data_IF_887936071161
#
_entry.id   IF_887936071161
#
_cell.length_a   1.000
_cell.length_b   1.000
_cell.length_c   1.000
_cell.angle_alpha   90.00
_cell.angle_beta   90.00
_cell.angle_gamma   90.00
#
_symmetry.space_group_name_H-M   'P 1'
#
loop_
_entity.id
_entity.type
_entity.pdbx_description
1 polymer ?
#
# COMPACT_ATOMS: atom_id res chain seq x y z
N UNK A 1 -4.79 3.84 3.89
CA UNK A 1 -3.51 4.67 3.18
C UNK A 1 -2.42 4.92 4.05
N UNK A 2 -1.61 5.32 3.35
CA UNK A 2 0.11 5.71 3.82
C UNK A 2 -0.36 6.68 5.03
N UNK A 3 -0.58 7.92 4.34
CA UNK A 3 -0.95 9.07 5.59
C UNK A 3 -1.54 9.08 6.61
N UNK A 4 -2.84 8.10 6.33
CA UNK A 4 -3.84 7.32 7.47
C UNK A 4 -2.79 6.70 8.55
N UNK A 5 -2.54 5.76 7.96
CA UNK A 5 -1.06 4.78 9.02
C UNK A 5 -0.43 5.59 9.44
N UNK A 6 0.42 7.08 9.08
CA UNK A 6 1.42 7.46 9.55
C UNK A 6 0.24 8.42 10.81
N UNK A 7 -0.97 8.82 10.30
CA UNK A 7 -1.75 9.30 11.29
C UNK A 7 -1.83 8.37 12.77
N UNK A 8 -1.80 6.68 12.38
CA UNK A 8 -2.40 5.83 13.45
C UNK A 8 -1.37 5.31 14.30
N UNK A 9 0.10 5.50 13.48
CA UNK A 9 1.16 5.50 14.54
C UNK A 9 1.35 6.03 15.43
N UNK A 10 1.13 7.73 15.37
CA UNK A 10 1.48 8.95 15.89
C UNK A 10 0.92 9.09 17.01
N UNK A 11 -1.06 8.86 16.64
CA UNK A 11 -1.72 8.22 17.89
C UNK A 11 -1.08 7.22 19.07
N UNK A 12 -1.09 6.05 18.27
CA UNK A 12 -0.32 5.38 19.19
C UNK A 12 0.97 5.36 19.79
N UNK A 13 1.78 6.51 19.75
CA UNK A 13 3.14 7.12 20.08
C UNK A 13 2.30 7.69 21.49
N UNK A 14 1.46 8.79 20.95
CA UNK A 14 0.70 9.76 21.91
C UNK A 14 0.39 8.79 23.22
N UNK A 15 0.10 7.45 22.75
CA UNK A 15 -0.80 7.03 23.96
C UNK A 15 0.55 5.77 24.28
N UNK A 16 1.74 6.11 24.25
CA UNK A 16 2.55 5.33 24.93
C UNK A 16 2.85 3.88 24.36
N UNK A 17 1.90 3.42 23.27
CA UNK A 17 1.78 2.24 22.81
C UNK A 17 3.06 2.42 21.38
N UNK A 18 4.39 1.36 21.94
CA UNK A 18 5.13 1.19 20.65
C UNK A 18 4.92 0.13 19.70
N UNK A 19 5.12 1.05 17.95
CA UNK A 19 5.44 0.41 16.80
C UNK A 19 6.19 -0.16 16.51
N UNK A 20 6.45 -1.49 16.21
CA UNK A 20 5.49 -2.62 15.75
C UNK A 20 5.44 -3.58 17.12
N UNK A 21 5.76 -3.29 18.06
CA UNK A 21 5.77 -3.96 19.26
C UNK A 21 4.66 -4.48 20.27
N UNK A 22 3.63 -3.23 20.58
CA UNK A 22 2.75 -3.52 20.96
C UNK A 22 1.33 -3.68 19.60
N UNK A 23 1.86 -2.49 18.46
CA UNK A 23 0.42 -2.90 17.49
C UNK A 23 1.49 -2.46 16.61
N UNK A 24 0.95 -3.58 15.73
CA UNK A 24 1.45 -3.36 14.00
C UNK A 24 0.77 -2.28 13.21
N UNK A 25 1.03 -1.80 12.54
CA UNK A 25 0.54 -0.69 11.59
C UNK A 25 0.45 -1.07 10.04
N UNK A 26 0.10 -1.07 9.08
CA UNK A 26 0.34 -1.17 7.72
C UNK A 26 -0.43 -0.16 6.80
N UNK A 27 -0.15 0.18 5.81
CA UNK A 27 -0.58 1.33 4.51
C UNK A 27 -0.67 1.02 3.80
N UNK A 28 -1.25 1.53 2.69
CA UNK A 28 -1.71 0.94 1.19
C UNK A 28 -1.07 2.11 0.53
N UNK A 29 -0.69 1.91 -0.97
CA UNK A 29 0.09 2.64 -1.94
C UNK A 29 1.68 2.90 -2.00
N UNK A 30 2.32 2.72 -0.80
CA UNK A 30 3.81 3.11 -0.86
C UNK A 30 4.27 4.50 -1.35
N UNK A 31 3.61 5.43 -0.66
CA UNK A 31 3.82 7.04 -0.85
C UNK A 31 4.85 6.88 -0.44
N UNK A 32 5.77 8.21 -0.20
CA UNK A 32 6.70 8.88 0.04
C UNK A 32 6.93 8.60 1.46
N UNK A 33 5.70 8.94 2.02
CA UNK A 33 6.11 9.04 3.40
C UNK A 33 6.15 7.54 4.23
N UNK A 34 5.86 6.76 3.40
CA UNK A 34 5.95 5.46 4.06
C UNK A 34 7.32 4.86 4.23
N UNK A 35 8.47 5.39 3.49
CA UNK A 35 10.02 5.20 3.84
C UNK A 35 10.42 6.66 4.52
N UNK A 36 9.96 8.03 4.90
CA UNK A 36 10.60 8.89 6.13
C UNK A 36 9.57 8.76 7.17
N UNK A 37 8.90 8.16 7.22
CA UNK A 37 8.53 8.17 9.24
C UNK A 37 9.46 7.08 9.63
N UNK A 38 9.13 7.14 11.03
CA UNK A 38 10.13 6.35 11.46
C UNK A 38 8.49 5.89 12.73
N UNK A 39 8.59 3.77 12.76
CA UNK A 39 9.08 3.11 12.40
C UNK A 39 8.78 3.27 10.72
N UNK A 40 9.91 2.79 9.86
CA UNK A 40 9.19 2.79 8.61
C UNK A 40 8.12 2.33 8.14
N UNK A 41 7.39 2.03 7.40
CA UNK A 41 5.32 1.84 7.31
C UNK A 41 5.71 0.31 6.16
N UNK A 42 5.38 -0.36 6.68
CA UNK A 42 4.90 -1.79 6.06
C UNK A 42 3.77 -1.43 4.67
N UNK A 43 3.73 -1.72 3.91
CA UNK A 43 2.48 -1.03 3.14
C UNK A 43 2.71 -1.57 1.99
N UNK A 44 1.51 -1.49 0.83
CA UNK A 44 1.36 -2.35 -0.33
C UNK A 44 1.15 -1.40 -1.43
N UNK A 45 2.35 -1.87 -2.47
CA UNK A 45 2.93 -1.45 -3.32
C UNK A 45 1.85 -1.48 -5.20
N UNK A 46 0.92 -0.50 -5.77
CA UNK A 46 0.51 -1.38 -6.77
C UNK A 46 1.20 -0.77 -8.05
N UNK A 47 1.28 -1.45 -9.38
CA UNK A 47 1.84 -0.80 -10.25
C UNK A 47 1.24 -0.38 -11.08
N UNK A 48 1.41 1.36 -10.38
CA UNK A 48 -0.19 2.34 -11.09
C UNK A 48 0.50 3.00 -12.56
N UNK A 49 1.74 2.52 -12.85
CA UNK A 49 2.12 3.07 -13.84
C UNK A 49 1.92 1.66 -14.94
N UNK A 50 1.96 0.83 -14.68
CA UNK A 50 1.15 -0.51 -15.79
C UNK A 50 -0.36 -0.47 -15.28
N UNK A 51 -0.91 -0.64 -14.49
CA UNK A 51 -2.04 -0.33 -14.60
C UNK A 51 -2.60 0.96 -15.30
N UNK A 52 -1.99 2.11 -15.31
CA UNK A 52 -2.73 3.15 -16.53
C UNK A 52 -2.22 3.01 -17.78
N UNK A 53 -1.41 2.18 -18.12
CA UNK A 53 -0.91 2.19 -19.60
C UNK A 53 -2.01 0.53 -20.46
N UNK A 54 -2.51 0.12 -19.29
CA UNK A 54 -3.18 -1.33 -19.57
C UNK A 54 -4.79 -1.01 -19.79
N UNK A 55 -4.74 0.20 -18.75
CA UNK A 55 -6.34 0.65 -19.27
C UNK A 55 -6.32 1.52 -19.89
N UNK A 56 -5.48 2.24 -20.34
CA UNK A 56 -5.15 2.94 -21.82
C UNK A 56 -5.61 2.61 -22.60
N UNK A 57 -4.94 1.41 -22.85
CA UNK A 57 -4.61 0.40 -24.41
C UNK A 57 -6.43 -0.56 -24.17
N UNK A 58 -6.46 -0.65 -23.18
CA UNK A 58 -7.79 -1.47 -23.33
C UNK A 58 -9.37 -0.40 -23.73
N UNK A 59 -9.31 0.75 -23.30
CA UNK A 59 -10.06 1.98 -23.54
C UNK A 59 -10.00 1.92 -25.44
N UNK A 60 -8.19 1.80 -25.87
CA UNK A 60 -8.09 2.52 -26.97
C UNK A 60 -8.93 1.23 -28.04
N UNK A 61 -8.67 -0.11 -27.26
CA UNK A 61 -9.08 -1.65 -28.03
C UNK A 61 -10.63 -0.97 -28.30
N UNK A 62 -11.21 -0.80 -27.34
CA UNK A 62 -12.61 -0.85 -27.05
C UNK A 62 -13.30 0.35 -28.06
N UNK A 63 -12.46 1.52 -27.80
CA UNK A 63 -12.95 2.62 -29.20
C UNK A 63 -12.76 2.08 -30.63
N UNK A 64 -11.34 1.24 -30.77
CA UNK A 64 -11.62 0.35 -32.01
C UNK A 64 -12.49 -0.54 -32.72
N UNK A 65 -12.48 -1.53 -31.52
CA UNK A 65 -13.51 -3.08 -31.50
C UNK A 65 -14.47 -2.95 -30.67
N UNK A 66 -15.53 -3.41 -30.95
CA UNK A 66 -16.80 -2.93 -29.91
C UNK A 66 -16.82 -4.24 -28.81
N UNK A 67 -16.05 -5.02 -29.05
CA UNK A 67 -15.68 -6.36 -27.78
C UNK A 67 -14.31 -6.42 -28.02
N UNK A 68 -13.65 -5.36 -27.67
CA UNK A 68 -12.48 -5.50 -27.07
C UNK A 68 -12.66 -5.20 -25.69
N UNK A 69 -11.95 -5.50 -24.59
CA UNK A 69 -11.93 -5.31 -23.10
C UNK A 69 -11.83 -6.82 -22.56
N UNK A 70 -11.66 -6.64 -21.38
CA UNK A 70 -11.99 -7.59 -19.91
C UNK A 70 -10.88 -7.23 -18.98
N UNK A 71 -11.10 -8.16 -18.35
CA UNK A 71 -10.26 -8.00 -16.91
C UNK A 71 -8.99 -8.39 -17.07
N UNK A 72 -8.23 -7.43 -16.40
CA UNK A 72 -6.76 -7.51 -16.50
C UNK A 72 -6.36 -7.21 -15.10
N UNK A 73 -5.29 -8.30 -14.78
CA UNK A 73 -5.24 -8.51 -13.17
C UNK A 73 -3.64 -7.74 -12.98
N UNK A 74 -3.13 -6.92 -12.48
CA UNK A 74 -1.61 -5.94 -12.41
C UNK A 74 -1.15 -6.68 -10.73
N UNK A 75 0.05 -7.71 -10.58
CA UNK A 75 -0.08 -7.61 -9.63
C UNK A 75 0.67 -6.88 -8.38
N UNK A 76 0.11 -6.47 -7.40
CA UNK A 76 0.73 -5.78 -6.43
C UNK A 76 1.99 -6.47 -5.85
N UNK A 77 2.52 -5.74 -5.10
CA UNK A 77 3.73 -6.25 -3.92
C UNK A 77 3.44 -5.55 -2.45
N UNK A 78 4.13 -6.44 -1.87
CA UNK A 78 3.94 -6.57 0.08
C UNK A 78 4.82 -6.22 0.53
N UNK A 79 5.40 -4.86 0.79
CA UNK A 79 6.68 -4.09 1.06
C UNK A 79 6.76 -4.44 3.01
N UNK A 80 7.49 -5.39 3.20
CA UNK A 80 7.37 -5.62 4.61
C UNK A 80 8.54 -4.50 5.18
N UNK A 81 8.40 -3.61 6.32
CA UNK A 81 9.29 -2.63 6.75
C UNK A 81 8.98 -2.69 7.77
N UNK A 82 9.51 -1.95 9.07
CA UNK A 82 9.75 -1.73 10.65
C UNK A 82 8.35 -2.01 11.26
N UNK A 83 7.24 -1.22 10.59
CA UNK A 83 6.37 -1.20 11.34
C UNK A 83 4.83 -2.23 11.71
N UNK A 84 5.19 -3.27 11.46
CA UNK A 84 4.94 -4.82 11.53
C UNK A 84 5.96 -5.61 11.83
N UNK A 85 5.02 -6.65 12.42
CA UNK A 85 5.99 -7.80 13.10
C UNK A 85 4.70 -9.01 13.50
N UNK A 86 5.88 -10.40 13.61
CA UNK A 86 4.67 -11.27 14.39
C UNK A 86 3.78 -11.15 15.37
N UNK A 87 2.77 -11.63 15.90
CA UNK A 87 2.44 -11.16 17.41
C UNK A 87 3.26 -11.99 18.11
N UNK A 88 3.06 -11.19 19.69
CA UNK A 88 3.92 -12.07 20.76
C UNK A 88 3.28 -13.14 21.11
N UNK A 89 3.59 -13.89 21.60
CA UNK A 89 2.55 -14.89 22.30
C UNK A 89 3.35 -15.10 23.63
N UNK A 90 2.75 -14.58 24.33
CA UNK A 90 2.73 -14.83 26.06
C UNK A 90 2.28 -16.18 26.63
#
# INVERSE_FOLDING_TARGET
NDDMAAGVIRAACERGLAVPRDISVCGFDDTPIARHIYPALTTVRQPTSDMGRLATMQLLARIRAADAGGMVHVEHEVLFRESTQPPVRH
#
